data_IF_350393725614
#
_entry.id   IF_350393725614
#
_cell.length_a   1.000
_cell.length_b   1.000
_cell.length_c   1.000
_cell.angle_alpha   90.00
_cell.angle_beta   90.00
_cell.angle_gamma   90.00
#
_symmetry.space_group_name_H-M   'P 1'
#
loop_
_entity.id
_entity.type
_entity.pdbx_description
1 polymer ?
#
# COMPACT_ATOMS: atom_id res chain seq x y z
N UNK A 1 -0.83 17.45 -12.36
CA UNK A 1 -1.65 16.85 -12.78
C UNK A 1 -2.60 17.53 -11.95
N UNK A 2 -3.81 17.90 -12.08
CA UNK A 2 -4.94 18.24 -11.79
C UNK A 2 -6.21 17.12 -12.00
N UNK A 3 -5.43 16.58 -10.35
CA UNK A 3 -6.70 15.43 -10.11
C UNK A 3 -7.76 16.01 -9.80
N UNK A 4 -9.33 15.49 -10.22
CA UNK A 4 -10.37 15.71 -9.55
C UNK A 4 -10.61 15.65 -8.21
N UNK A 5 -11.17 17.10 -7.32
CA UNK A 5 -11.71 17.16 -5.95
C UNK A 5 -12.79 16.02 -5.91
N UNK A 6 -12.54 15.37 -4.64
CA UNK A 6 -13.53 14.60 -4.64
C UNK A 6 -14.69 15.53 -3.78
N UNK A 7 -15.88 15.45 -3.82
CA UNK A 7 -16.80 16.16 -3.58
C UNK A 7 -17.18 15.74 -1.74
N UNK A 8 -17.23 16.38 -0.70
CA UNK A 8 -17.09 16.00 0.31
C UNK A 8 -18.70 15.04 0.74
N UNK A 9 -18.57 14.03 1.08
CA UNK A 9 -19.95 12.83 1.40
C UNK A 9 -20.43 13.66 2.08
N UNK A 10 -21.88 13.46 1.32
CA UNK A 10 -23.45 13.98 2.20
C UNK A 10 -23.53 12.07 3.03
N UNK A 11 -23.47 12.27 3.75
CA UNK A 11 -23.88 11.24 4.78
C UNK A 11 -24.83 10.05 4.56
N UNK A 12 -25.84 10.47 3.98
CA UNK A 12 -27.28 9.96 3.13
C UNK A 12 -26.60 9.30 1.98
N UNK A 13 -25.47 9.52 1.39
CA UNK A 13 -25.20 9.18 0.17
C UNK A 13 -24.19 8.14 0.28
N UNK A 14 -23.94 7.19 -1.16
CA UNK A 14 -22.94 6.17 -1.23
C UNK A 14 -22.24 7.37 -2.68
N UNK A 15 -20.51 7.45 -2.67
CA UNK A 15 -19.89 7.70 -3.63
C UNK A 15 -19.50 6.80 -4.11
N UNK A 16 -19.85 7.28 -5.70
CA UNK A 16 -19.56 6.51 -6.70
C UNK A 16 -17.67 6.92 -7.02
N UNK A 17 -16.95 5.70 -7.11
CA UNK A 17 -15.56 5.56 -7.96
C UNK A 17 -15.84 5.59 -9.38
N UNK A 18 -15.23 6.17 -10.35
CA UNK A 18 -15.25 5.74 -11.27
C UNK A 18 -13.46 6.58 -11.79
N UNK A 19 -12.39 5.94 -11.97
CA UNK A 19 -10.85 6.30 -11.93
C UNK A 19 -9.99 5.22 -12.73
N UNK A 20 -10.54 5.17 -14.32
CA UNK A 20 -10.41 3.67 -15.16
C UNK A 20 -8.86 3.48 -15.62
N UNK A 21 -8.41 3.57 -14.29
CA UNK A 21 -6.52 2.83 -14.34
C UNK A 21 -6.33 1.21 -14.15
N UNK A 22 -6.11 0.74 -15.40
CA UNK A 22 -6.64 -0.57 -15.18
C UNK A 22 -5.29 -1.22 -15.41
N UNK A 23 -4.47 -2.27 -14.90
CA UNK A 23 -3.25 -2.90 -15.32
C UNK A 23 -3.50 -4.30 -16.19
N UNK A 24 -2.47 -4.74 -17.03
CA UNK A 24 -2.69 -5.67 -18.07
C UNK A 24 -3.67 -5.52 -19.44
N UNK A 25 -3.92 -4.50 -19.55
CA UNK A 25 -5.06 -4.28 -20.78
C UNK A 25 -4.60 -3.63 -21.90
N UNK A 26 -4.78 -4.20 -23.01
CA UNK A 26 -4.04 -3.47 -24.32
C UNK A 26 -4.88 -2.45 -24.65
N UNK A 27 -6.09 -2.49 -24.65
CA UNK A 27 -6.70 -1.12 -24.97
C UNK A 27 -7.60 -0.78 -24.00
N UNK A 28 -7.09 0.23 -23.34
CA UNK A 28 -7.33 1.07 -22.19
C UNK A 28 -8.65 2.06 -22.71
N UNK A 29 -8.64 2.93 -23.79
CA UNK A 29 -10.05 2.81 -24.42
C UNK A 29 -11.46 2.51 -24.55
N UNK A 30 -11.39 1.08 -25.07
CA UNK A 30 -12.56 0.07 -25.51
C UNK A 30 -12.72 -0.56 -23.81
N UNK A 31 -11.76 -0.52 -22.62
CA UNK A 31 -11.92 -1.11 -21.51
C UNK A 31 -13.01 -0.10 -20.49
N UNK A 32 -12.18 0.73 -20.42
CA UNK A 32 -13.08 2.68 -20.01
C UNK A 32 -14.20 2.47 -20.58
N UNK A 33 -14.55 2.33 -22.17
CA UNK A 33 -15.51 2.88 -22.49
C UNK A 33 -16.37 1.78 -21.96
N UNK A 34 -16.50 0.33 -21.93
CA UNK A 34 -17.22 -0.71 -21.25
C UNK A 34 -17.11 -0.64 -20.15
N UNK A 35 -16.48 -0.11 -19.32
CA UNK A 35 -16.75 0.43 -17.47
C UNK A 35 -17.53 1.64 -17.44
N UNK A 36 -17.49 2.00 -18.47
CA UNK A 36 -18.32 3.22 -18.35
C UNK A 36 -20.30 2.71 -18.88
N UNK A 37 -20.35 2.00 -19.75
CA UNK A 37 -21.36 1.45 -19.73
C UNK A 37 -21.72 1.25 -18.66
N UNK A 38 -21.37 0.03 -18.26
CA UNK A 38 -22.10 -0.75 -17.24
C UNK A 38 -22.52 0.30 -16.01
N UNK A 39 -21.83 1.27 -15.77
CA UNK A 39 -22.50 2.83 -15.16
C UNK A 39 -23.50 2.91 -15.18
N UNK A 40 -24.04 2.99 -16.23
CA UNK A 40 -25.03 3.75 -17.07
C UNK A 40 -26.95 2.01 -16.50
N UNK A 41 -25.48 0.98 -15.89
CA UNK A 41 -27.18 0.05 -15.98
C UNK A 41 -27.13 -0.49 -14.57
N UNK A 42 -26.44 0.31 -13.66
CA UNK A 42 -25.86 -0.33 -11.84
C UNK A 42 -26.29 0.62 -11.07
N UNK A 43 -26.90 0.36 -10.13
CA UNK A 43 -27.47 1.59 -9.42
C UNK A 43 -26.17 2.06 -8.54
N UNK A 44 -26.05 3.44 -8.03
CA UNK A 44 -24.99 3.74 -7.42
C UNK A 44 -23.94 3.34 -6.26
N UNK A 45 -23.07 3.86 -6.18
CA UNK A 45 -22.14 2.62 -4.87
C UNK A 45 -21.10 2.38 -6.09
N UNK A 46 -21.05 2.54 -6.91
CA UNK A 46 -20.09 1.98 -7.59
C UNK A 46 -18.18 2.35 -7.57
N UNK A 47 -17.24 1.26 -7.75
CA UNK A 47 -16.11 1.53 -7.67
C UNK A 47 -15.00 0.74 -8.64
N UNK A 48 -14.72 1.45 -9.39
CA UNK A 48 -13.89 1.30 -11.37
C UNK A 48 -12.55 1.59 -11.03
N UNK A 49 -11.95 0.97 -10.47
CA UNK A 49 -10.35 1.14 -10.81
C UNK A 49 -9.50 0.15 -10.35
N UNK A 50 -8.17 0.33 -10.53
CA UNK A 50 -7.44 -0.96 -9.93
C UNK A 50 -7.34 -2.24 -9.99
N UNK A 51 -8.24 -2.54 -11.80
CA UNK A 51 -8.36 -3.67 -12.25
C UNK A 51 -10.11 -4.44 -10.92
N UNK A 52 -10.57 -3.28 -10.36
CA UNK A 52 -11.65 -3.99 -9.14
C UNK A 52 -12.72 -3.08 -10.18
N UNK A 53 -13.36 -3.51 -9.99
CA UNK A 53 -14.85 -3.46 -10.61
C UNK A 53 -16.01 -4.13 -9.97
N UNK A 54 -16.89 -3.02 -9.03
CA UNK A 54 -17.97 -3.42 -8.52
C UNK A 54 -18.81 -2.08 -7.88
N UNK A 55 -20.04 -2.79 -7.28
CA UNK A 55 -21.20 -1.52 -7.60
C UNK A 55 -21.87 -2.09 -6.53
N UNK A 56 -22.89 -1.42 -5.44
CA UNK A 56 -23.30 -1.67 -4.29
C UNK A 56 -22.84 -1.59 -3.17
N UNK A 57 -21.52 -1.18 -3.25
CA UNK A 57 -20.67 -0.98 -1.83
C UNK A 57 -20.89 0.20 -1.19
N UNK A 58 -20.04 0.22 -0.14
CA UNK A 58 -20.59 1.30 0.58
C UNK A 58 -19.23 2.61 -0.03
N UNK A 59 -18.35 2.11 0.04
CA UNK A 59 -17.29 2.86 -0.37
C UNK A 59 -16.64 3.68 1.01
N UNK A 60 -16.29 3.24 1.79
CA UNK A 60 -16.29 3.66 3.34
C UNK A 60 -15.14 4.65 3.23
N UNK A 61 -13.86 4.28 2.30
CA UNK A 61 -13.04 4.95 2.64
C UNK A 61 -13.26 6.53 2.26
N UNK A 62 -14.88 7.11 1.55
CA UNK A 62 -14.08 8.12 0.81
C UNK A 62 -15.86 9.01 1.77
N UNK A 63 -15.91 8.31 3.38
CA UNK A 63 -16.71 8.68 4.70
C UNK A 63 -15.80 8.87 5.51
N UNK A 64 -15.17 8.54 5.58
CA UNK A 64 -13.54 8.52 6.32
C UNK A 64 -12.63 10.05 6.25
N UNK A 65 -13.23 11.00 6.01
CA UNK A 65 -12.83 12.17 5.77
C UNK A 65 -11.16 12.81 6.01
N UNK A 66 -10.64 12.44 7.08
CA UNK A 66 -9.64 12.35 7.94
C UNK A 66 -8.58 11.71 6.89
N UNK A 67 -8.82 10.25 6.41
CA UNK A 67 -8.45 9.38 5.27
C UNK A 67 -8.19 10.30 4.30
N UNK A 68 -9.28 10.86 3.66
CA UNK A 68 -9.86 11.63 1.93
C UNK A 68 -8.79 12.93 2.14
N UNK A 69 -8.77 13.31 3.32
CA UNK A 69 -7.81 14.51 3.60
C UNK A 69 -6.26 13.95 3.14
N UNK A 70 -5.81 13.04 3.94
CA UNK A 70 -4.76 12.79 3.93
C UNK A 70 -4.33 11.82 2.25
N UNK A 71 -4.85 11.11 2.11
CA UNK A 71 -4.51 10.66 0.59
C UNK A 71 -4.89 11.34 -0.63
N UNK A 72 -5.63 12.47 -0.89
CA UNK A 72 -5.60 13.76 -1.59
C UNK A 72 -4.34 14.41 -1.41
N UNK A 73 -3.86 15.11 0.11
CA UNK A 73 -2.74 15.43 0.23
C UNK A 73 -1.33 14.98 -0.54
N UNK A 74 -1.30 13.59 -0.47
CA UNK A 74 -0.20 13.01 -0.55
C UNK A 74 -0.24 12.07 -2.06
N UNK A 75 -1.39 11.89 -2.46
CA UNK A 75 -1.47 11.35 -3.87
C UNK A 75 -0.36 12.17 -5.21
N UNK A 76 0.43 11.47 -6.00
CA UNK A 76 1.19 12.40 -6.58
C UNK A 76 0.84 11.59 -8.32
N UNK A 77 0.39 10.54 -8.20
CA UNK A 77 -0.18 10.62 -9.93
C UNK A 77 -1.42 9.49 -10.07
N UNK A 78 -1.54 9.15 -11.22
CA UNK A 78 -3.17 8.51 -11.86
C UNK A 78 -2.71 7.38 -10.78
N UNK A 79 -2.01 6.30 -11.29
CA UNK A 79 -1.45 4.92 -10.04
C UNK A 79 -2.15 5.04 -8.80
N UNK A 80 -1.43 6.21 -8.51
CA UNK A 80 -1.91 6.17 -6.99
C UNK A 80 -3.15 6.50 -6.26
N UNK A 81 -3.38 7.35 -7.58
CA UNK A 81 -5.21 7.81 -7.45
C UNK A 81 -6.04 6.08 -7.61
N UNK A 82 -5.68 5.54 -8.53
CA UNK A 82 -6.62 4.33 -8.90
C UNK A 82 -6.56 3.68 -7.59
N UNK A 83 -5.76 3.47 -6.93
CA UNK A 83 -5.56 2.31 -5.85
C UNK A 83 -6.08 3.12 -4.91
N UNK A 84 -6.66 3.81 -4.12
CA UNK A 84 -7.61 4.21 -3.23
C UNK A 84 -7.75 3.44 -1.66
N UNK A 85 -8.57 2.59 -2.76
CA UNK A 85 -9.08 1.39 -1.71
C UNK A 85 -7.86 0.26 -1.08
N UNK A 86 -6.84 0.46 -1.45
CA UNK A 86 -5.56 -0.37 -1.20
C UNK A 86 -5.15 0.45 0.01
N UNK A 87 -4.93 1.97 -0.54
CA UNK A 87 -4.42 2.77 0.80
C UNK A 87 -5.57 3.08 2.13
N UNK A 88 -6.78 2.67 1.84
CA UNK A 88 -7.59 2.86 3.12
C UNK A 88 -7.36 1.50 3.32
N UNK A 89 -6.75 0.52 2.92
CA UNK A 89 -6.68 -1.26 3.99
C UNK A 89 -5.61 -0.73 4.28
N UNK A 90 -4.17 -0.17 3.95
CA UNK A 90 -3.22 0.27 5.04
C UNK A 90 -3.60 1.43 5.98
N UNK A 91 -4.42 2.39 6.03
CA UNK A 91 -4.68 3.38 6.74
C UNK A 91 -5.54 2.41 8.21
N UNK A 92 -7.05 1.99 7.65
CA UNK A 92 -7.17 0.75 8.70
C UNK A 92 -6.80 0.04 9.35
N UNK A 93 -5.43 -0.30 8.67
CA UNK A 93 -4.84 -1.57 9.28
C UNK A 93 -3.74 -0.77 10.23
N UNK A 94 -3.29 0.03 10.05
CA UNK A 94 -2.54 1.37 10.47
C UNK A 94 -3.07 1.89 11.89
N UNK A 95 -4.56 2.08 11.66
CA UNK A 95 -5.37 2.38 13.00
C UNK A 95 -5.74 1.49 14.19
N UNK A 96 -5.43 0.43 13.35
CA UNK A 96 -5.18 -0.63 14.75
C UNK A 96 -4.13 -0.80 15.08
N UNK A 97 -3.07 -0.99 14.40
CA UNK A 97 -1.75 -1.14 14.91
C UNK A 97 -1.27 -0.07 15.45
N UNK A 98 -1.46 0.80 15.23
CA UNK A 98 -0.99 2.25 16.30
C UNK A 98 -0.99 2.10 17.40
N UNK A 99 -2.20 1.18 17.81
CA UNK A 99 -2.85 1.05 19.60
C UNK A 99 -1.79 0.07 20.15
N UNK A 100 -1.35 -0.77 19.88
CA UNK A 100 0.05 -1.77 19.71
C UNK A 100 1.20 -1.22 20.10
N UNK A 101 2.62 -1.82 21.08
CA UNK A 101 3.32 -1.24 21.70
C UNK A 101 4.15 -1.96 20.48
N UNK A 102 4.56 -1.30 19.23
CA UNK A 102 5.78 -1.79 17.89
C UNK A 102 5.51 -0.36 17.03
N UNK A 103 7.10 -0.27 16.34
CA UNK A 103 6.99 0.42 15.17
C UNK A 103 6.40 -0.31 13.88
N UNK A 104 6.30 0.78 13.11
CA UNK A 104 5.66 0.74 11.95
C UNK A 104 6.71 0.33 10.91
N UNK A 105 6.74 -0.55 9.59
CA UNK A 105 7.74 -0.95 8.94
C UNK A 105 6.89 -0.85 7.31
N UNK A 106 7.63 -0.37 6.48
CA UNK A 106 7.17 -0.31 4.94
C UNK A 106 8.16 -0.84 4.30
N UNK A 107 8.30 -2.18 3.44
CA UNK A 107 9.82 -2.44 2.36
C UNK A 107 9.04 -2.71 1.06
N UNK A 108 9.94 -1.24 0.63
CA UNK A 108 9.37 -1.19 -0.76
C UNK A 108 8.75 0.44 -0.69
N UNK A 109 8.97 1.67 0.00
CA UNK A 109 8.33 2.56 0.25
C UNK A 109 8.35 3.37 -1.51
N UNK A 110 8.91 3.07 -1.94
CA UNK A 110 9.04 4.18 -3.27
C UNK A 110 9.10 5.85 -3.12
N UNK A 111 8.28 6.57 -3.38
CA UNK A 111 8.18 7.58 -3.65
C UNK A 111 7.23 8.15 -2.29
N UNK A 112 7.22 7.17 -1.19
CA UNK A 112 7.13 7.25 0.01
C UNK A 112 5.35 7.51 0.30
N UNK A 113 4.73 7.43 -0.23
CA UNK A 113 3.33 7.85 -0.29
C UNK A 113 2.38 7.14 0.34
N UNK A 114 2.35 5.88 0.34
CA UNK A 114 1.98 4.96 1.21
C UNK A 114 2.06 5.14 2.53
N UNK A 115 3.36 5.58 3.17
CA UNK A 115 4.27 6.37 4.80
C UNK A 115 3.18 7.34 5.06
N UNK A 116 3.29 8.68 4.81
CA UNK A 116 3.16 9.88 4.29
C UNK A 116 1.45 9.97 4.34
N UNK A 117 0.71 9.00 3.47
CA UNK A 117 -1.02 8.82 3.94
C UNK A 117 -1.45 8.16 5.03
N UNK A 118 -0.57 7.29 5.41
CA UNK A 118 -0.93 6.65 6.69
C UNK A 118 -0.28 7.48 8.07
N UNK A 119 0.77 8.01 8.00
CA UNK A 119 1.68 9.21 8.91
C UNK A 119 0.40 10.29 9.14
N UNK A 120 0.10 11.09 7.91
CA UNK A 120 -0.95 11.99 7.92
C UNK A 120 -2.05 11.93 8.44
N UNK A 121 -2.69 10.52 8.33
CA UNK A 121 -4.11 10.14 8.86
C UNK A 121 -4.15 9.86 10.31
N UNK A 122 -2.70 9.68 10.90
CA UNK A 122 -2.48 9.23 12.26
C UNK A 122 -2.13 10.33 13.03
N UNK A 123 -2.27 11.93 12.65
CA UNK A 123 -2.01 13.05 13.66
C UNK A 123 -0.60 13.78 12.64
N UNK A 124 0.21 12.98 11.40
CA UNK A 124 0.90 13.78 10.96
C UNK A 124 2.34 14.01 11.69
N UNK A 125 2.63 15.38 11.89
CA UNK A 125 4.29 15.28 12.60
C UNK A 125 4.20 14.57 14.07
N UNK A 126 2.57 14.56 14.89
CA UNK A 126 2.72 14.50 16.07
C UNK A 126 2.06 12.47 15.90
N UNK A 127 2.49 12.14 15.03
CA UNK A 127 2.18 10.23 14.76
C UNK A 127 2.89 10.02 15.78
N UNK A 128 2.29 8.89 16.48
CA UNK A 128 3.05 8.70 18.01
C UNK A 128 3.85 7.14 17.81
N UNK A 129 4.32 6.90 17.27
CA UNK A 129 5.45 5.78 16.40
C UNK A 129 6.31 5.92 15.91
N UNK A 130 7.15 5.05 15.87
CA UNK A 130 8.86 5.44 14.96
C UNK A 130 8.02 4.73 13.87
N UNK A 131 7.89 5.09 12.59
CA UNK A 131 7.60 4.55 10.70
C UNK A 131 8.99 4.64 9.99
N UNK A 132 9.19 3.37 9.90
CA UNK A 132 10.33 3.00 9.15
C UNK A 132 10.34 2.85 7.84
N UNK A 133 10.85 2.85 6.28
CA UNK A 133 10.94 2.98 5.43
C UNK A 133 11.73 2.40 4.70
N UNK A 134 11.33 1.24 4.23
CA UNK A 134 12.92 1.04 3.19
C UNK A 134 12.92 0.71 2.36
N UNK A 135 13.66 1.26 1.25
CA UNK A 135 13.59 1.10 -0.34
C UNK A 135 14.86 1.35 -0.45
N UNK A 136 15.63 0.37 -2.59
CA UNK A 136 17.03 0.15 -2.49
C UNK A 136 16.96 2.20 -3.61
N UNK A 137 16.04 2.31 -3.78
CA UNK A 137 15.25 3.42 -4.76
C UNK A 137 16.02 3.82 -6.16
N UNK A 138 16.82 2.81 -6.27
CA UNK A 138 17.12 2.07 -7.50
C UNK A 138 16.63 0.78 -8.34
N UNK A 139 16.42 0.73 -9.50
CA UNK A 139 16.64 -0.46 -10.01
C UNK A 139 17.89 -1.01 -10.72
N UNK A 140 18.02 -2.38 -10.53
CA UNK A 140 19.15 -3.09 -10.85
C UNK A 140 18.46 -4.29 -12.08
N UNK A 141 19.48 -3.76 -13.21
CA UNK A 141 19.53 -4.92 -14.22
C UNK A 141 19.13 -6.23 -13.97
N UNK A 142 18.07 -7.37 -13.60
CA UNK A 142 18.15 -8.67 -13.01
C UNK A 142 17.13 -8.49 -12.07
N UNK A 143 16.24 -7.61 -11.64
CA UNK A 143 15.25 -7.73 -10.40
C UNK A 143 13.84 -8.11 -11.48
N UNK A 144 13.39 -8.78 -10.84
CA UNK A 144 12.34 -9.52 -10.91
C UNK A 144 11.13 -8.40 -11.19
N UNK A 145 11.00 -7.07 -10.43
CA UNK A 145 9.94 -6.62 -11.06
C UNK A 145 10.75 -5.18 -12.32
N UNK A 146 9.88 -4.39 -12.63
CA UNK A 146 10.13 -3.60 -13.86
C UNK A 146 10.84 -2.15 -13.21
N UNK A 147 11.51 -1.51 -13.65
CA UNK A 147 12.00 -0.12 -13.23
C UNK A 147 10.75 0.74 -13.05
N UNK A 148 10.72 1.10 -12.04
CA UNK A 148 9.72 2.61 -11.78
C UNK A 148 10.45 4.11 -12.16
N UNK A 149 9.09 4.39 -12.60
CA UNK A 149 9.67 5.60 -13.57
C UNK A 149 10.83 6.61 -12.75
N UNK A 150 10.85 6.84 -11.49
CA UNK A 150 11.47 7.75 -10.51
C UNK A 150 12.91 7.09 -10.06
N UNK A 151 13.10 5.37 -10.33
CA UNK A 151 14.12 5.19 -9.82
C UNK A 151 15.68 5.58 -10.12
N UNK A 152 16.52 5.73 -9.54
CA UNK A 152 17.57 6.38 -9.50
C UNK A 152 18.37 7.14 -9.01
N UNK A 153 19.54 7.67 -8.78
CA UNK A 153 20.39 8.98 -8.49
C UNK A 153 19.34 9.59 -8.19
N UNK A 154 19.47 9.86 -6.72
CA UNK A 154 18.70 11.33 -5.72
C UNK A 154 17.45 11.04 -5.84
N UNK A 155 16.55 10.12 -5.79
CA UNK A 155 15.55 9.36 -5.34
C UNK A 155 15.73 9.45 -3.90
N UNK A 156 16.23 8.72 -3.09
CA UNK A 156 16.98 8.64 -1.82
C UNK A 156 16.92 9.64 -0.72
N UNK A 157 17.58 10.37 -1.86
CA UNK A 157 17.74 12.29 -0.72
C UNK A 157 15.98 12.48 -0.92
N UNK A 158 15.26 12.82 -2.01
CA UNK A 158 14.44 13.46 -2.10
C UNK A 158 13.01 13.01 -1.38
N UNK A 159 12.90 11.82 -1.54
CA UNK A 159 12.58 11.71 0.13
C UNK A 159 12.64 11.37 1.25
N UNK A 160 13.92 11.55 1.62
CA UNK A 160 14.76 11.95 3.11
C UNK A 160 13.55 13.54 3.32
N UNK A 161 14.31 13.80 2.20
CA UNK A 161 13.44 15.44 2.30
C UNK A 161 12.57 16.16 2.38
N UNK A 162 11.40 15.10 1.52
CA UNK A 162 10.09 14.79 1.96
C UNK A 162 9.24 14.34 3.24
N UNK A 163 10.27 13.69 4.13
CA UNK A 163 9.98 13.79 5.55
C UNK A 163 10.46 14.43 6.69
N UNK A 164 11.27 15.33 5.95
CA UNK A 164 12.19 16.36 7.24
C UNK A 164 11.46 17.01 8.51
N UNK A 165 10.28 17.21 8.07
CA UNK A 165 9.37 17.59 9.13
C UNK A 165 8.38 16.41 9.98
N UNK A 166 9.03 15.29 9.40
CA UNK A 166 8.49 14.14 10.56
C UNK A 166 9.34 13.28 11.15
N UNK A 167 10.50 13.76 12.39
CA UNK A 167 10.92 13.47 13.38
C UNK A 167 10.78 11.62 13.37
N UNK A 168 9.49 10.92 13.14
CA UNK A 168 9.38 9.71 13.62
C UNK A 168 9.84 9.17 12.79
N UNK A 169 9.32 9.48 11.18
CA UNK A 169 9.62 9.13 10.30
C UNK A 169 11.40 8.55 9.82
N UNK A 170 11.80 7.56 9.42
CA UNK A 170 13.13 7.19 9.00
C UNK A 170 13.11 6.40 7.74
N UNK A 171 13.54 7.00 6.67
CA UNK A 171 13.66 6.41 5.30
C UNK A 171 15.20 6.03 5.41
N UNK A 172 15.00 4.64 5.12
CA UNK A 172 16.50 3.90 4.88
C UNK A 172 16.60 3.20 3.38
N UNK A 173 18.00 4.16 2.69
CA UNK A 173 18.24 3.52 1.71
C UNK A 173 18.81 2.49 1.99
N UNK A 174 18.49 0.90 1.65
CA UNK A 174 19.89 -0.18 1.53
C UNK A 174 19.34 -1.62 0.73
N UNK A 175 19.58 -2.69 0.27
CA UNK A 175 19.19 -3.53 -0.47
C UNK A 175 18.73 -4.56 1.25
N UNK A 176 17.23 -4.99 0.78
CA UNK A 176 16.33 -6.12 1.87
C UNK A 176 17.21 -7.78 1.65
N UNK A 177 17.65 -8.48 2.99
CA UNK A 177 17.15 -8.13 4.24
C UNK A 177 18.66 -7.30 4.94
N UNK A 178 19.71 -7.22 3.97
CA UNK A 178 21.36 -6.79 4.26
C UNK A 178 20.74 -5.18 5.19
N UNK A 179 19.91 -4.48 5.09
CA UNK A 179 20.05 -3.21 5.48
C UNK A 179 19.38 -3.33 6.83
N UNK A 180 18.85 -4.51 7.26
CA UNK A 180 18.02 -4.39 8.59
C UNK A 180 18.95 -5.19 10.11
N UNK A 181 20.43 -5.41 9.42
CA UNK A 181 21.34 -5.68 10.04
C UNK A 181 22.01 -4.33 10.75
N UNK A 182 21.37 -3.29 10.49
CA UNK A 182 22.31 -1.87 10.46
C UNK A 182 20.80 -0.82 11.18
N UNK A 183 19.90 -1.42 11.00
CA UNK A 183 18.81 -0.51 11.29
C UNK A 183 17.67 -0.80 11.38
N UNK A 184 16.72 -0.76 11.93
CA UNK A 184 15.69 -1.76 11.93
C UNK A 184 14.81 -1.70 13.73
N UNK A 185 13.35 -1.90 13.68
CA UNK A 185 13.05 -1.75 14.93
C UNK A 185 13.45 -3.57 15.63
N UNK A 186 13.25 -2.98 16.69
CA UNK A 186 13.15 -4.56 18.10
C UNK A 186 11.91 -5.37 17.69
N UNK A 187 10.89 -4.31 17.70
CA UNK A 187 9.46 -4.78 17.93
C UNK A 187 8.44 -3.88 16.85
N UNK A 188 7.75 -4.52 15.80
CA UNK A 188 6.94 -4.25 14.91
C UNK A 188 4.90 -4.14 15.23
N UNK A 189 5.05 -3.52 15.36
CA UNK A 189 3.18 -3.79 15.32
C UNK A 189 2.37 -3.29 13.78
N UNK A 190 3.38 -3.05 12.58
CA UNK A 190 2.43 -2.61 11.71
C UNK A 190 3.56 -3.30 10.39
N UNK A 191 3.41 -4.18 9.62
CA UNK A 191 4.54 -3.91 8.40
C UNK A 191 3.80 -4.15 7.21
N UNK A 192 3.78 -3.96 6.88
CA UNK A 192 3.85 -3.86 4.49
C UNK A 192 4.93 -3.92 3.87
N UNK A 193 4.89 -4.95 3.45
CA UNK A 193 5.44 -5.86 2.26
C UNK A 193 5.09 -5.27 0.73
N UNK A 194 6.18 -4.59 -0.10
CA UNK A 194 5.60 -3.70 -0.97
C UNK A 194 6.96 -4.00 -2.66
N UNK A 195 7.41 -5.51 -2.19
CA UNK A 195 8.87 -5.18 -2.74
C UNK A 195 8.59 -5.69 -4.48
N UNK A 196 7.74 -5.98 -4.76
CA UNK A 196 7.39 -6.40 -6.59
C UNK A 196 8.44 -7.82 -6.47
N UNK A 197 9.04 -8.17 -5.42
CA UNK A 197 10.27 -9.22 -5.67
C UNK A 197 10.31 -10.74 -5.03
N UNK A 198 9.53 -11.53 -5.50
CA UNK A 198 9.09 -12.58 -4.25
C UNK A 198 10.35 -13.18 -3.24
N UNK A 199 11.11 -13.25 -4.11
CA UNK A 199 12.72 -13.94 -3.02
C UNK A 199 13.10 -12.70 -1.90
N UNK A 200 12.43 -11.13 -2.21
CA UNK A 200 13.04 -9.93 -1.22
C UNK A 200 11.81 -10.01 -0.04
N UNK A 201 10.93 -10.39 -0.47
CA UNK A 201 9.32 -10.50 0.35
C UNK A 201 9.75 -11.14 1.08
N UNK A 202 10.45 -12.50 0.94
CA UNK A 202 10.51 -13.92 1.91
C UNK A 202 11.36 -13.66 2.45
N UNK A 203 12.92 -12.91 2.03
CA UNK A 203 13.68 -12.62 3.11
C UNK A 203 13.43 -11.02 3.94
N UNK A 204 12.54 -10.26 3.67
CA UNK A 204 11.69 -9.82 4.63
C UNK A 204 11.19 -10.35 5.29
N UNK A 205 10.35 -10.81 4.99
CA UNK A 205 9.65 -12.14 6.27
C UNK A 205 10.86 -12.73 7.15
N UNK A 206 11.38 -13.73 6.83
CA UNK A 206 12.51 -14.10 7.42
C UNK A 206 13.31 -13.13 8.27
N UNK A 207 13.69 -11.83 8.38
CA UNK A 207 14.03 -10.94 9.13
C UNK A 207 13.31 -10.18 10.21
N UNK A 208 11.55 -10.08 9.56
CA UNK A 208 11.00 -9.34 10.34
C UNK A 208 9.80 -9.78 11.01
N UNK A 209 9.25 -10.91 10.56
CA UNK A 209 8.03 -11.38 11.24
C UNK A 209 8.47 -12.01 12.96
N UNK A 210 9.40 -12.40 13.80
CA UNK A 210 9.73 -12.70 14.33
C UNK A 210 9.44 -11.42 15.45
N UNK A 211 9.97 -10.44 15.36
CA UNK A 211 9.68 -9.19 15.71
C UNK A 211 8.43 -8.60 15.54
N UNK A 212 7.23 -8.85 14.75
CA UNK A 212 5.95 -8.69 14.56
C UNK A 212 5.23 -8.98 16.06
N UNK A 213 4.95 -7.93 16.72
CA UNK A 213 3.79 -8.58 18.11
C UNK A 213 2.68 -8.74 18.07
N UNK A 214 1.93 -9.82 19.12
CA UNK A 214 0.47 -10.87 18.97
C UNK A 214 -0.17 -9.39 18.62
N UNK A 215 -0.82 -10.07 17.89
CA UNK A 215 -2.34 -8.72 17.08
C UNK A 215 -1.70 -7.80 16.20
N UNK A 216 -0.24 -7.57 16.57
CA UNK A 216 0.26 -6.78 15.19
C UNK A 216 -0.15 -7.35 13.31
N UNK A 217 -0.29 -6.25 12.36
CA UNK A 217 -0.98 -6.64 11.34
C UNK A 217 0.34 -6.62 10.28
N UNK A 218 0.78 -7.55 8.99
CA UNK A 218 1.48 -7.80 7.83
C UNK A 218 0.05 -7.63 6.74
N UNK A 219 0.34 -6.84 5.81
CA UNK A 219 -0.34 -6.45 4.73
C UNK A 219 1.06 -7.04 3.66
N UNK A 220 1.07 -7.62 2.79
CA UNK A 220 1.55 -8.09 1.49
C UNK A 220 0.65 -7.44 0.19
N UNK A 221 1.15 -6.59 -0.34
CA UNK A 221 0.67 -5.25 -1.63
C UNK A 221 0.02 -6.42 -2.43
N UNK A 222 0.83 -6.73 -3.71
CA UNK A 222 0.47 -7.65 -4.59
C UNK A 222 0.20 -8.98 -4.54
N UNK A 223 -0.39 -9.67 -3.35
CA UNK A 223 -0.09 -10.90 -2.89
C UNK A 223 -1.16 -11.69 -3.84
N UNK A 224 -2.41 -11.13 -4.53
CA UNK A 224 -3.51 -11.43 -4.50
C UNK A 224 -3.37 -11.33 -6.55
N UNK A 225 -2.18 -10.49 -7.45
CA UNK A 225 -2.18 -9.97 -8.60
C UNK A 225 -1.72 -11.63 -9.35
N UNK A 226 -2.58 -12.03 -9.51
CA UNK A 226 -1.77 -13.13 -10.77
C UNK A 226 -0.68 -13.14 -11.96
N UNK A 227 -0.88 -11.90 -12.59
CA UNK A 227 0.12 -11.99 -13.64
C UNK A 227 1.30 -11.45 -13.05
N UNK A 228 1.95 -10.38 -13.45
CA UNK A 228 3.50 -10.35 -13.17
C UNK A 228 3.97 -10.96 -11.64
N UNK A 229 2.95 -10.34 -10.83
CA UNK A 229 3.26 -10.90 -9.38
C UNK A 229 3.24 -12.05 -8.86
N UNK A 230 2.67 -13.32 -9.42
CA UNK A 230 1.97 -14.30 -9.11
C UNK A 230 3.19 -15.10 -8.01
N UNK A 231 4.38 -14.90 -8.39
CA UNK A 231 5.31 -15.53 -7.78
C UNK A 231 5.15 -15.11 -6.00
N UNK A 232 5.43 -14.10 -5.63
CA UNK A 232 4.79 -13.62 -4.33
C UNK A 232 3.63 -14.58 -3.99
N UNK A 233 2.85 -14.94 -4.21
CA UNK A 233 2.01 -15.79 -3.37
C UNK A 233 2.39 -17.27 -3.04
N UNK A 234 3.33 -17.39 -4.61
CA UNK A 234 3.44 -19.16 -4.63
C UNK A 234 4.19 -19.38 -3.87
N UNK A 235 5.76 -18.04 -3.35
CA UNK A 235 6.55 -18.62 -2.23
C UNK A 235 6.07 -17.83 -0.92
N UNK A 236 5.21 -17.04 -0.85
CA UNK A 236 4.60 -16.47 0.82
C UNK A 236 3.65 -17.65 0.98
N UNK A 237 2.60 -18.16 0.36
CA UNK A 237 1.73 -19.16 0.69
C UNK A 237 2.25 -20.25 1.77
N UNK A 238 3.51 -21.03 1.39
CA UNK A 238 4.29 -21.93 2.00
C UNK A 238 4.68 -21.38 3.12
N UNK A 239 5.24 -20.41 3.03
CA UNK A 239 5.77 -19.44 3.78
C UNK A 239 5.49 -19.59 5.46
N UNK A 240 4.04 -19.26 4.79
CA UNK A 240 3.16 -19.21 6.24
C UNK A 240 2.22 -20.63 6.42
N UNK A 241 2.02 -21.14 6.29
CA UNK A 241 1.92 -22.30 6.29
C UNK A 241 2.59 -23.23 7.25
N UNK A 242 3.59 -22.90 6.65
CA UNK A 242 5.08 -23.80 7.57
C UNK A 242 4.70 -23.09 9.02
N UNK A 243 4.44 -22.02 9.34
CA UNK A 243 4.76 -21.30 10.83
C UNK A 243 3.02 -21.72 11.01
N UNK A 244 2.22 -22.23 10.68
CA UNK A 244 0.74 -22.51 10.98
C UNK A 244 0.15 -20.86 10.68
N UNK A 245 0.16 -20.08 9.79
CA UNK A 245 -0.89 -19.14 9.56
C UNK A 245 -1.33 -19.26 8.10
N UNK A 246 -2.49 -18.22 7.84
CA UNK A 246 -3.10 -18.39 6.82
C UNK A 246 -2.95 -17.09 5.91
N UNK A 247 -2.60 -16.50 4.69
CA UNK A 247 -2.79 -15.02 4.58
C UNK A 247 -4.54 -14.92 4.34
N UNK A 248 -5.00 -14.00 4.53
CA UNK A 248 -6.50 -13.72 3.80
C UNK A 248 -6.20 -12.48 2.96
N UNK A 249 -6.63 -13.44 1.70
CA UNK A 249 -6.58 -12.49 0.46
C UNK A 249 -7.86 -11.36 0.49
N UNK A 250 -7.43 -10.26 0.40
CA UNK A 250 -8.22 -9.50 -0.18
C UNK A 250 -8.94 -8.94 -1.34
N UNK A 251 -9.86 -8.27 -1.76
CA UNK A 251 -10.28 -8.18 -3.06
C UNK A 251 -9.56 -7.07 -3.59
N UNK A 252 -8.94 -6.14 -3.13
CA UNK A 252 -8.14 -5.50 -3.27
C UNK A 252 -6.89 -5.49 -4.39
N UNK A 253 -6.08 -6.90 -3.97
CA UNK A 253 -5.17 -7.78 -4.86
C UNK A 253 -4.19 -7.92 -3.41
N UNK A 254 -4.55 -7.38 -2.08
CA UNK A 254 -3.62 -7.49 -1.02
C UNK A 254 -3.83 -8.70 -0.16
N UNK A 255 -2.75 -8.86 0.43
CA UNK A 255 -2.96 -9.71 1.65
C UNK A 255 -2.67 -9.63 2.82
N UNK A 256 -3.40 -10.06 4.03
CA UNK A 256 -3.68 -9.68 5.56
C UNK A 256 -3.56 -10.75 6.24
N UNK A 257 -2.11 -10.78 7.22
CA UNK A 257 -2.11 -11.56 8.22
C UNK A 257 -2.15 -10.92 9.56
N UNK A 258 -2.88 -11.57 10.52
CA UNK A 258 -2.54 -11.11 11.94
C UNK A 258 -2.08 -12.10 12.31
N UNK A 259 -1.17 -11.36 13.41
CA UNK A 259 0.18 -12.05 14.11
C UNK A 259 -0.57 -12.43 15.17
N UNK A 260 -0.27 -14.06 15.29
CA UNK A 260 -0.61 -14.46 17.25
C UNK A 260 0.15 -14.39 18.53
#
# INVERSE_FOLDING_TARGET
>A
MNLPPLTPPDFGTVQNFFFPVFWGVEDREAITNLARAVTEQVEPAFHFADNFLTWGRNNSMFQDLPFVKAWQDNVDCDSDFAIVWRRYVLACAAYHAVHLDGDFVECGCYRGVGIKTVVDYLGGVEFPRTFWGYDLFEYVPGMEHHPMRDHGPGLADEIKAKFAAYPQVNIVQGEIPAVFASRSPDSISYLHIDLNQATAEVAALDALFDRVVPAGIIILDDYEWAMAYRRQKLTEDPWFEKRGYRVMPLPTGQGLVIKR
#
